data_IF_281822494993
#
_entry.id   IF_281822494993
#
_cell.length_a   1.000
_cell.length_b   1.000
_cell.length_c   1.000
_cell.angle_alpha   90.00
_cell.angle_beta   90.00
_cell.angle_gamma   90.00
#
_symmetry.space_group_name_H-M   'P 1'
#
loop_
_entity.id
_entity.type
_entity.pdbx_description
1 polymer ?
#
# COMPACT_ATOMS: atom_id res chain seq x y z
N UNK A 1 -13.30 1.64 7.80
CA UNK A 1 -13.63 -0.17 6.43
C UNK A 1 -12.22 -0.70 6.69
N UNK A 2 -12.06 -1.22 7.73
CA UNK A 2 -10.82 -2.45 7.97
C UNK A 2 -11.31 -3.26 7.94
N UNK A 3 -12.28 -4.10 7.60
CA UNK A 3 -12.73 -5.59 7.38
C UNK A 3 -12.27 -5.97 6.01
N UNK A 4 -11.93 -5.40 5.13
CA UNK A 4 -11.51 -5.82 3.25
C UNK A 4 -9.83 -6.09 3.70
N UNK A 5 -8.99 -5.41 4.45
CA UNK A 5 -7.73 -5.65 4.63
C UNK A 5 -7.46 -7.12 5.47
N UNK A 6 -7.98 -6.89 6.81
CA UNK A 6 -7.78 -8.19 7.47
C UNK A 6 -8.11 -9.45 7.23
N UNK A 7 -8.84 -10.19 6.37
CA UNK A 7 -8.98 -11.48 5.55
C UNK A 7 -7.92 -12.31 4.54
N UNK A 8 -6.91 -10.76 4.27
CA UNK A 8 -6.31 -11.16 3.00
C UNK A 8 -4.15 -11.61 3.65
N UNK A 9 -4.58 -11.09 4.97
CA UNK A 9 -3.01 -11.42 5.28
C UNK A 9 -2.17 -11.95 6.32
N UNK A 10 -2.92 -13.25 6.46
CA UNK A 10 -2.63 -14.54 6.99
C UNK A 10 -1.85 -15.35 5.55
N UNK A 11 -0.73 -15.66 5.46
CA UNK A 11 -0.16 -16.39 4.63
C UNK A 11 0.97 -15.40 3.61
N UNK A 12 1.34 -14.65 4.36
CA UNK A 12 2.56 -13.51 3.60
C UNK A 12 3.95 -14.22 4.41
N UNK A 13 4.77 -14.94 2.94
CA UNK A 13 5.91 -15.21 3.56
C UNK A 13 7.26 -14.48 3.42
N UNK A 14 6.78 -13.41 3.17
CA UNK A 14 8.03 -11.79 3.45
C UNK A 14 7.33 -10.48 3.11
N UNK A 15 7.64 -9.29 3.52
CA UNK A 15 7.35 -8.46 3.33
C UNK A 15 7.27 -7.81 2.37
N UNK A 16 7.64 -8.35 1.20
CA UNK A 16 7.78 -7.69 -0.29
C UNK A 16 6.31 -8.44 -0.71
N UNK A 17 6.03 -9.84 -0.25
CA UNK A 17 4.63 -10.46 -0.41
C UNK A 17 3.59 -9.34 0.41
N UNK A 18 3.37 -9.01 1.08
CA UNK A 18 2.23 -8.10 2.22
C UNK A 18 2.41 -7.03 1.68
N UNK A 19 3.38 -6.04 1.09
CA UNK A 19 3.39 -5.13 0.45
C UNK A 19 2.65 -4.96 -1.42
N UNK A 20 2.78 -6.34 -1.77
CA UNK A 20 1.96 -6.60 -3.46
C UNK A 20 0.31 -6.51 -2.66
N UNK A 21 0.28 -7.51 -1.46
CA UNK A 21 -1.05 -7.81 -1.44
C UNK A 21 -1.78 -6.47 -1.05
N UNK A 22 -1.06 -5.48 0.16
CA UNK A 22 -1.69 -4.60 0.34
C UNK A 22 -2.22 -3.29 -1.30
N UNK A 23 -0.95 -3.08 -2.13
CA UNK A 23 -1.32 -2.95 -3.16
C UNK A 23 -2.61 -3.23 -4.16
N UNK A 24 -2.53 -4.73 -4.25
CA UNK A 24 -3.69 -5.75 -4.80
C UNK A 24 -5.24 -5.07 -3.97
N UNK A 25 -5.58 -5.29 -2.77
CA UNK A 25 -6.37 -4.75 -2.08
C UNK A 25 -6.77 -3.02 -2.32
N UNK A 26 -6.00 -1.91 -2.10
CA UNK A 26 -6.21 -1.22 -2.67
C UNK A 26 -6.49 -0.60 -3.70
N UNK A 27 -5.69 -1.06 -5.06
CA UNK A 27 -6.24 -1.52 -6.31
C UNK A 27 -7.92 -1.50 -6.78
N UNK A 28 -8.73 -2.24 -5.73
CA UNK A 28 -10.33 -2.77 -5.77
C UNK A 28 -10.82 -1.51 -5.22
N UNK A 29 -10.45 -0.74 -4.81
CA UNK A 29 -11.42 0.20 -3.78
C UNK A 29 -10.48 1.66 -3.78
N UNK A 30 -12.19 2.09 -4.25
CA UNK A 30 -12.10 4.18 -3.80
C UNK A 30 -10.86 4.86 -4.47
N UNK A 31 -10.81 5.84 -4.54
CA UNK A 31 -9.59 7.18 -5.02
C UNK A 31 -8.67 6.34 -5.28
N UNK A 32 -7.85 5.44 -4.47
CA UNK A 32 -6.57 4.67 -4.89
C UNK A 32 -6.53 3.67 -6.12
N UNK A 33 -7.66 3.11 -6.31
CA UNK A 33 -7.81 2.28 -6.97
C UNK A 33 -8.29 2.92 -8.43
N UNK A 34 -9.16 3.84 -8.31
CA UNK A 34 -9.18 4.72 -9.85
C UNK A 34 -8.32 5.11 -10.24
N UNK A 35 -6.95 5.84 -9.03
CA UNK A 35 -5.80 6.63 -9.91
C UNK A 35 -4.79 5.27 -10.24
N UNK A 36 -4.93 4.15 -9.56
CA UNK A 36 -3.65 3.14 -10.10
C UNK A 36 -4.34 2.57 -11.42
N UNK A 37 -5.74 2.79 -11.82
CA UNK A 37 -6.03 2.39 -13.23
C UNK A 37 -5.87 3.13 -14.24
N UNK A 38 -5.87 4.55 -13.99
CA UNK A 38 -5.74 5.44 -14.78
C UNK A 38 -4.12 5.76 -14.86
N UNK A 39 -3.28 5.17 -14.31
CA UNK A 39 -1.63 4.51 -14.83
C UNK A 39 -1.47 3.90 -14.99
N UNK A 40 -2.17 2.84 -15.38
CA UNK A 40 -2.08 1.79 -16.18
C UNK A 40 -1.55 0.63 -15.00
N UNK A 41 -1.58 0.72 -14.20
CA UNK A 41 -1.26 -0.33 -13.49
C UNK A 41 -2.84 -1.80 -13.69
N UNK A 42 -2.48 -2.54 -14.19
CA UNK A 42 -2.95 -3.70 -14.93
C UNK A 42 -2.83 -4.85 -13.66
N UNK A 43 -4.34 -5.85 -13.69
CA UNK A 43 -3.71 -6.86 -13.26
C UNK A 43 -2.49 -7.62 -13.42
N UNK A 44 -1.30 -7.73 -13.31
CA UNK A 44 -0.05 -8.22 -13.69
C UNK A 44 -0.37 -9.72 -12.77
N UNK A 45 -0.08 -10.62 -13.69
CA UNK A 45 -0.36 -11.94 -12.89
C UNK A 45 1.17 -12.07 -11.96
N UNK A 46 0.85 -12.73 -10.68
CA UNK A 46 1.29 -13.16 -9.80
C UNK A 46 2.71 -13.10 -10.08
N UNK A 47 3.32 -12.89 -10.00
CA UNK A 47 5.37 -13.62 -9.57
C UNK A 47 5.12 -14.63 -8.37
N UNK A 48 4.92 -15.82 -9.26
CA UNK A 48 4.35 -17.19 -8.02
C UNK A 48 6.33 -17.34 -7.71
N UNK A 49 6.53 -16.41 -6.30
CA UNK A 49 8.29 -17.33 -5.83
C UNK A 49 8.66 -18.32 -6.71
N UNK A 50 10.39 -17.69 -7.15
CA UNK A 50 11.27 -18.78 -7.30
C UNK A 50 12.69 -17.89 -7.47
N UNK A 51 12.85 -16.74 -6.63
CA UNK A 51 14.32 -16.24 -6.27
C UNK A 51 13.93 -15.68 -5.35
N UNK A 52 13.90 -16.14 -3.99
CA UNK A 52 14.04 -15.68 -2.42
C UNK A 52 14.81 -16.59 -2.20
N UNK A 53 16.16 -16.42 -2.41
CA UNK A 53 17.49 -16.76 -2.12
C UNK A 53 18.77 -15.54 -2.84
N UNK A 54 18.50 -14.68 -2.16
CA UNK A 54 19.18 -13.27 -1.76
C UNK A 54 18.98 -11.89 -1.24
N UNK A 55 18.59 -11.95 -0.09
CA UNK A 55 18.69 -10.44 0.43
C UNK A 55 19.27 -10.80 2.15
N UNK A 56 20.13 -10.59 2.15
CA UNK A 56 20.97 -10.87 3.33
C UNK A 56 19.99 -9.34 4.04
N UNK A 57 19.84 -9.89 5.79
CA UNK A 57 19.80 -8.97 6.41
C UNK A 57 20.16 -7.49 6.19
N UNK A 58 18.38 -7.16 5.50
CA UNK A 58 18.51 -5.24 5.33
C UNK A 58 17.82 -4.66 6.91
N UNK A 59 18.70 -4.14 7.47
CA UNK A 59 18.19 -3.41 8.79
C UNK A 59 16.66 -2.25 8.29
N UNK A 60 15.75 -2.82 8.79
CA UNK A 60 14.46 -2.22 8.43
C UNK A 60 13.10 -2.94 7.94
N UNK A 61 13.17 -4.04 7.85
CA UNK A 61 11.99 -5.15 7.64
C UNK A 61 10.93 -5.03 8.48
N UNK A 62 9.89 -4.41 8.04
CA UNK A 62 8.71 -4.02 9.26
C UNK A 62 8.53 -5.71 10.15
N UNK A 63 7.65 -5.30 10.99
CA UNK A 63 7.45 -6.76 12.05
C UNK A 63 6.36 -7.33 11.57
N UNK A 64 5.91 -8.21 10.81
CA UNK A 64 5.17 -8.81 9.62
C UNK A 64 3.94 -9.15 10.51
N UNK A 65 2.81 -9.38 9.65
CA UNK A 65 1.34 -10.07 10.03
C UNK A 65 0.44 -9.25 10.80
N UNK A 66 -0.05 -9.47 12.34
CA UNK A 66 -0.68 -8.51 12.83
C UNK A 66 -0.24 -7.25 13.62
N UNK A 67 0.99 -7.29 13.77
CA UNK A 67 1.34 -6.17 14.06
C UNK A 67 1.45 -4.82 13.54
N UNK A 68 2.13 -5.47 11.77
CA UNK A 68 1.95 -4.33 10.66
C UNK A 68 0.43 -3.55 10.45
N UNK A 69 -0.60 -4.35 10.75
CA UNK A 69 -1.95 -4.10 10.19
C UNK A 69 -2.66 -3.04 11.55
N UNK A 70 -2.52 -3.11 12.72
CA UNK A 70 -2.23 -2.31 13.76
C UNK A 70 -1.66 -0.94 13.36
N UNK A 71 -0.41 -1.09 12.57
CA UNK A 71 0.65 0.01 12.74
C UNK A 71 0.58 0.93 11.61
N UNK A 72 -0.49 0.50 10.13
CA UNK A 72 -1.14 1.05 9.12
C UNK A 72 -2.49 1.45 9.72
N UNK A 73 -3.15 0.77 10.58
CA UNK A 73 -4.39 0.97 10.92
C UNK A 73 -4.52 2.77 11.58
N UNK A 74 -3.61 2.34 12.75
CA UNK A 74 -2.87 3.71 13.43
C UNK A 74 -2.14 4.91 13.15
N UNK A 75 -1.82 4.86 11.74
CA UNK A 75 -1.48 5.41 10.74
C UNK A 75 -2.53 6.14 10.00
N UNK A 76 -3.18 5.25 8.97
CA UNK A 76 -4.33 5.77 8.46
C UNK A 76 -5.16 6.73 9.37
N UNK A 77 -5.94 6.44 10.89
CA UNK A 77 -6.73 7.17 11.74
C UNK A 77 -6.21 8.03 11.54
N UNK A 78 -4.26 8.43 11.82
CA UNK A 78 -3.98 9.61 12.04
C UNK A 78 -3.96 10.89 11.20
N UNK A 79 -3.88 10.48 10.08
CA UNK A 79 -4.19 10.87 8.45
C UNK A 79 -5.57 11.06 8.35
N UNK A 80 -6.05 10.43 8.28
CA UNK A 80 -7.84 10.75 8.41
C UNK A 80 -8.00 12.09 9.09
N UNK A 81 -7.37 11.88 10.63
CA UNK A 81 -7.93 12.92 11.52
C UNK A 81 -7.28 14.15 11.10
N UNK A 82 -6.01 14.88 10.56
CA UNK A 82 -5.12 15.52 10.10
C UNK A 82 -5.92 16.19 9.21
N UNK A 83 -6.58 15.41 8.04
CA UNK A 83 -7.43 16.38 7.14
C UNK A 83 -8.63 16.75 8.36
N UNK A 84 -9.31 16.34 9.29
CA UNK A 84 -10.34 16.26 10.11
C UNK A 84 -11.65 15.88 9.20
N UNK A 85 -11.02 14.51 8.90
CA UNK A 85 -12.44 13.46 8.50
C UNK A 85 -12.38 12.72 9.26
N UNK A 86 -14.36 12.14 9.32
CA UNK A 86 -14.48 11.44 10.48
C UNK A 86 -14.54 9.93 9.90
N UNK A 87 -13.83 9.58 8.74
CA UNK A 87 -13.78 8.08 8.31
C UNK A 87 -12.33 8.18 7.74
N UNK A 88 -11.33 6.67 8.23
CA UNK A 88 -10.55 6.30 7.31
C UNK A 88 -10.48 6.07 5.41
N UNK A 89 -9.98 7.20 4.68
CA UNK A 89 -10.13 6.85 3.28
C UNK A 89 -9.44 5.89 2.80
N UNK A 90 -9.53 5.25 0.96
CA UNK A 90 -8.31 4.75 0.54
C UNK A 90 -6.73 5.09 0.66
N UNK A 91 -6.79 6.30 0.49
CA UNK A 91 -5.74 7.85 0.37
C UNK A 91 -5.00 7.37 1.54
N UNK A 92 -5.60 7.52 2.57
CA UNK A 92 -5.04 7.90 4.18
C UNK A 92 -4.73 6.11 4.44
N UNK A 93 -5.01 5.10 4.18
CA UNK A 93 -4.14 3.64 3.54
C UNK A 93 -3.30 3.60 3.04
N UNK A 94 -3.31 4.29 1.82
CA UNK A 94 -2.19 4.19 1.16
C UNK A 94 -0.71 5.22 1.92
N UNK A 95 -0.73 6.28 1.78
CA UNK A 95 -0.26 6.78 2.68
C UNK A 95 0.55 6.24 4.05
N UNK A 96 -0.11 4.96 4.73
CA UNK A 96 0.44 4.64 5.79
C UNK A 96 0.72 3.01 5.55
N UNK A 97 0.97 2.61 5.03
CA UNK A 97 1.23 1.69 4.14
C UNK A 97 2.49 1.98 3.54
N UNK A 98 2.85 2.55 2.63
CA UNK A 98 4.08 3.96 2.30
C UNK A 98 4.66 3.92 3.26
N UNK A 99 4.47 5.05 4.14
CA UNK A 99 5.28 4.99 5.52
C UNK A 99 5.67 4.39 6.18
N UNK A 100 5.00 2.92 6.30
CA UNK A 100 5.28 1.75 7.00
C UNK A 100 6.46 0.85 6.29
N UNK A 101 6.33 0.78 4.95
CA UNK A 101 7.10 -0.21 4.26
C UNK A 101 8.04 0.33 3.20
N UNK A 102 7.94 2.10 3.22
CA UNK A 102 8.86 2.77 2.34
C UNK A 102 9.74 2.62 1.36
N UNK A 103 10.85 2.15 0.98
CA UNK A 103 11.50 1.49 -0.30
C UNK A 103 10.66 0.15 -1.07
N UNK A 104 10.23 -0.39 0.19
CA UNK A 104 9.71 -1.79 -0.18
C UNK A 104 8.44 -2.08 -1.34
N UNK A 105 7.95 -0.48 -0.61
CA UNK A 105 6.38 -0.30 -1.65
C UNK A 105 6.93 0.39 -2.97
N UNK A 106 7.59 1.40 -2.40
CA UNK A 106 8.21 2.26 -3.84
C UNK A 106 8.55 1.16 -4.96
N UNK A 107 9.21 -0.05 -4.70
CA UNK A 107 9.49 -1.08 -5.52
C UNK A 107 8.77 -1.63 -5.86
N UNK A 108 7.60 -2.15 -5.10
CA UNK A 108 6.57 -2.66 -6.18
C UNK A 108 5.91 -1.85 -6.72
N UNK A 109 5.81 -0.61 -6.48
CA UNK A 109 4.96 0.58 -7.02
C UNK A 109 5.94 0.18 -8.86
N UNK A 110 7.23 0.47 -8.82
CA UNK A 110 8.02 0.69 -9.91
C UNK A 110 7.86 -0.48 -10.66
N UNK A 111 7.51 -1.53 -10.28
CA UNK A 111 7.58 -2.75 -10.55
C UNK A 111 6.13 -3.02 -11.64
N UNK A 112 5.24 -2.30 -11.02
CA UNK A 112 3.95 -1.89 -11.72
C UNK A 112 4.01 -0.66 -12.75
N UNK A 113 5.06 -0.21 -13.20
CA UNK A 113 5.19 0.82 -14.16
C UNK A 113 5.10 2.19 -13.28
N UNK A 114 4.64 2.57 -12.09
CA UNK A 114 4.25 4.06 -11.45
C UNK A 114 5.41 4.21 -10.23
N UNK A 115 5.29 5.88 -9.84
CA UNK A 115 5.97 5.87 -9.00
C UNK A 115 5.13 6.42 -7.67
N UNK A 116 5.53 6.10 -6.15
CA UNK A 116 4.48 7.49 -5.29
C UNK A 116 4.87 8.73 -5.57
N UNK A 117 5.12 9.31 -5.85
CA UNK A 117 5.20 10.67 -6.82
C UNK A 117 4.33 10.80 -8.16
N UNK A 118 4.23 9.89 -8.99
CA UNK A 118 2.73 10.08 -10.09
C UNK A 118 1.14 9.16 -9.15
N UNK A 119 1.65 8.44 -8.56
CA UNK A 119 0.29 8.18 -7.64
C UNK A 119 -0.20 9.24 -6.88
N UNK A 120 0.89 10.02 -5.93
CA UNK A 120 0.58 11.41 -5.11
C UNK A 120 -0.29 12.76 -5.72
N UNK A 121 0.47 12.50 -7.07
CA UNK A 121 0.03 13.80 -7.94
C UNK A 121 -1.25 13.35 -8.61
N UNK A 122 -1.44 11.99 -8.99
CA UNK A 122 -2.90 11.85 -9.65
C UNK A 122 -4.22 11.86 -8.46
N UNK A 123 -3.75 11.88 -7.20
CA UNK A 123 -4.62 11.66 -6.22
C UNK A 123 -5.04 13.61 -5.87
N UNK A 124 -3.95 14.07 -5.85
CA UNK A 124 -4.03 15.35 -5.58
C UNK A 124 -5.05 16.52 -6.91
N UNK A 125 -4.94 15.58 -8.08
CA UNK A 125 -5.26 15.90 -9.13
C UNK A 125 -6.90 15.13 -9.06
N UNK A 126 -7.42 14.45 -8.50
CA UNK A 126 -8.76 13.81 -8.23
C UNK A 126 -9.22 14.31 -6.95
N UNK A 127 -8.63 14.48 -5.96
CA UNK A 127 -8.94 15.12 -4.72
C UNK A 127 -7.88 16.25 -4.12
N UNK A 128 -8.20 17.55 -4.40
CA UNK A 128 -6.78 18.18 -3.75
C UNK A 128 -6.60 18.63 -2.38
N UNK A 129 -7.41 17.56 -1.33
CA UNK A 129 -6.64 17.53 0.05
C UNK A 129 -5.29 16.66 -0.15
N UNK A 130 -5.13 16.05 -0.49
CA UNK A 130 -3.83 15.01 -1.15
C UNK A 130 -2.98 15.53 -1.82
N UNK A 131 -2.57 17.16 -2.22
CA UNK A 131 -1.53 17.33 -3.09
C UNK A 131 -0.98 18.53 -1.79
#
# INVERSE_FOLDING_TARGET
>A
MVALAGTAMPFAHSAEDEAERWLRAMRLHGQVGSALQALGVGESPLMTGSDADHAGDVVGTPALGTDVLDDVSRRASRLADARQAHTVGTADLLFAVLDVYGRLFDRVLYLRGTSREELSERLAAADPHYG
#
